data_IF_825565115605
#
_entry.id   IF_825565115605
#
_cell.length_a   1.000
_cell.length_b   1.000
_cell.length_c   1.000
_cell.angle_alpha   90.00
_cell.angle_beta   90.00
_cell.angle_gamma   90.00
#
_symmetry.space_group_name_H-M   'P 1'
#
loop_
_entity.id
_entity.type
_entity.pdbx_description
1 polymer ?
#
# COMPACT_ATOMS: atom_id res chain seq x y z
N UNK A 1 -7.84 20.59 -18.97
CA UNK A 1 -6.86 19.20 -18.47
C UNK A 1 -6.83 18.79 -16.72
N UNK A 2 -8.01 18.35 -15.64
CA UNK A 2 -7.21 18.47 -14.66
C UNK A 2 -7.19 16.72 -14.30
N UNK A 3 -5.80 17.07 -13.80
CA UNK A 3 -4.66 15.77 -13.11
C UNK A 3 -5.92 15.69 -11.97
N UNK A 4 -6.49 14.99 -12.40
CA UNK A 4 -7.28 13.40 -10.91
C UNK A 4 -6.04 13.25 -10.43
N UNK A 5 -5.95 14.07 -9.65
CA UNK A 5 -5.01 13.42 -8.51
C UNK A 5 -5.07 12.18 -7.88
N UNK A 6 -4.59 10.71 -8.25
CA UNK A 6 -4.79 9.51 -8.20
C UNK A 6 -4.63 9.59 -6.22
N UNK A 7 -5.45 8.89 -5.74
CA UNK A 7 -6.23 8.68 -4.74
C UNK A 7 -4.75 7.71 -3.90
N UNK A 8 -4.66 8.54 -2.73
CA UNK A 8 -2.75 7.82 -2.53
C UNK A 8 -3.04 6.49 -1.78
N UNK A 9 -4.38 5.87 -2.16
CA UNK A 9 -4.25 4.36 -1.33
C UNK A 9 -3.62 4.19 -2.79
N UNK A 10 -4.12 3.91 -4.35
CA UNK A 10 -3.66 4.11 -5.50
C UNK A 10 -2.09 3.73 -5.89
N UNK A 11 -1.99 5.19 -5.04
CA UNK A 11 -0.35 5.49 -5.42
C UNK A 11 0.57 4.53 -4.56
N UNK A 12 -0.08 4.01 -3.19
CA UNK A 12 0.85 3.44 -2.04
C UNK A 12 0.59 1.93 -3.03
N UNK A 13 -1.03 1.43 -3.73
CA UNK A 13 -0.28 -0.38 -4.29
C UNK A 13 0.21 -0.22 -5.30
N UNK A 14 0.16 0.60 -6.11
CA UNK A 14 0.86 0.84 -7.46
C UNK A 14 2.28 0.07 -7.29
N UNK A 15 2.94 1.13 -6.07
CA UNK A 15 4.51 0.93 -5.61
C UNK A 15 4.61 -0.66 -4.70
N UNK A 16 3.30 -0.78 -3.61
CA UNK A 16 3.88 -2.18 -3.07
C UNK A 16 3.65 -3.30 -4.49
N UNK A 17 2.94 -3.54 -5.47
CA UNK A 17 2.62 -4.30 -6.63
C UNK A 17 4.02 -4.11 -7.44
N UNK A 18 4.40 -3.02 -8.04
CA UNK A 18 6.37 -2.89 -8.27
C UNK A 18 7.15 -3.50 -7.36
N UNK A 19 7.33 -3.43 -6.42
CA UNK A 19 7.87 -4.13 -5.57
C UNK A 19 7.45 -5.68 -5.07
N UNK A 20 6.46 -6.36 -5.47
CA UNK A 20 6.28 -7.78 -5.62
C UNK A 20 6.70 -7.89 -6.86
N UNK A 21 6.42 -7.22 -8.08
CA UNK A 21 6.97 -7.69 -9.13
C UNK A 21 8.93 -7.63 -9.38
N UNK A 22 9.18 -7.04 -8.75
CA UNK A 22 10.75 -6.65 -8.48
C UNK A 22 11.34 -7.98 -7.37
N UNK A 23 10.26 -9.20 -6.94
CA UNK A 23 10.91 -9.89 -6.26
C UNK A 23 11.45 -9.23 -4.43
N UNK A 24 11.26 -8.39 -3.95
CA UNK A 24 11.80 -7.06 -3.12
C UNK A 24 10.87 -7.72 -1.99
N UNK A 25 9.87 -8.02 -2.05
CA UNK A 25 8.88 -8.32 -1.25
C UNK A 25 7.93 -9.69 -1.91
N UNK A 26 6.72 -10.17 -1.40
CA UNK A 26 6.23 -11.47 -1.65
C UNK A 26 4.35 -10.90 -1.16
N UNK A 27 3.63 -11.37 -1.91
CA UNK A 27 2.13 -11.26 -1.77
C UNK A 27 1.73 -11.90 0.12
N UNK A 28 2.57 -12.69 0.36
CA UNK A 28 2.36 -13.09 1.20
C UNK A 28 2.94 -12.52 2.52
N UNK A 29 4.22 -11.67 2.59
CA UNK A 29 4.55 -11.21 3.39
C UNK A 29 3.28 -9.96 3.96
N UNK A 30 3.54 -9.76 5.46
CA UNK A 30 2.69 -8.87 5.85
C UNK A 30 3.16 -7.29 5.34
N UNK A 31 1.85 -6.14 5.23
CA UNK A 31 2.08 -4.95 5.45
C UNK A 31 3.05 -4.04 6.22
N UNK A 32 3.37 -4.83 7.49
CA UNK A 32 4.12 -4.10 8.20
C UNK A 32 5.85 -4.22 7.65
N UNK A 33 5.78 -4.93 7.24
CA UNK A 33 7.32 -5.36 6.15
C UNK A 33 7.83 -4.06 5.14
N UNK A 34 6.38 -3.33 5.00
CA UNK A 34 6.62 -2.26 3.76
C UNK A 34 7.05 -0.96 4.55
N UNK A 35 7.07 -0.86 5.95
CA UNK A 35 7.64 -0.13 6.92
C UNK A 35 9.16 0.23 6.54
N UNK A 36 9.98 -0.82 6.18
CA UNK A 36 11.39 -0.93 6.22
C UNK A 36 11.63 -0.28 4.72
N UNK A 37 10.89 -0.13 3.78
CA UNK A 37 10.84 0.29 2.68
C UNK A 37 10.37 1.58 2.37
N UNK A 38 9.40 2.51 3.23
CA UNK A 38 8.97 3.17 3.12
C UNK A 38 9.45 4.53 4.25
N UNK A 39 9.99 4.21 4.75
CA UNK A 39 11.42 4.96 5.88
C UNK A 39 10.27 6.27 6.53
N UNK A 40 10.79 7.54 6.20
CA UNK A 40 9.94 8.58 6.94
C UNK A 40 8.87 8.75 6.38
N UNK A 41 7.88 8.08 5.25
CA UNK A 41 7.03 8.82 4.90
C UNK A 41 6.17 7.20 5.40
N UNK A 42 7.10 5.79 5.93
CA UNK A 42 5.56 5.33 6.76
C UNK A 42 4.79 5.35 7.68
N UNK A 43 4.70 6.58 8.52
CA UNK A 43 4.03 7.13 9.26
C UNK A 43 2.81 7.45 8.85
N UNK A 44 2.62 8.12 7.74
CA UNK A 44 2.04 8.61 7.16
C UNK A 44 1.32 7.55 6.34
N UNK A 45 1.68 6.79 5.25
CA UNK A 45 0.94 5.46 4.88
C UNK A 45 0.30 4.26 5.95
N UNK A 46 0.89 4.27 7.27
CA UNK A 46 0.22 3.61 8.11
C UNK A 46 -0.92 4.41 8.73
N UNK A 47 -1.08 5.47 8.86
CA UNK A 47 -2.41 6.37 9.12
C UNK A 47 -3.10 6.19 7.69
N UNK A 48 -2.98 6.02 6.72
CA UNK A 48 -4.04 6.05 5.81
C UNK A 48 -4.41 4.06 5.62
N UNK A 49 -3.31 3.63 6.07
CA UNK A 49 -3.80 2.44 5.93
C UNK A 49 -4.93 1.78 7.04
N UNK A 50 -4.69 2.35 8.29
CA UNK A 50 -5.33 2.02 9.20
C UNK A 50 -6.69 2.98 9.01
N UNK A 51 -7.06 3.99 8.36
CA UNK A 51 -8.30 4.73 7.85
C UNK A 51 -9.36 3.65 6.92
N UNK A 52 -8.70 3.16 6.01
CA UNK A 52 -9.34 2.07 5.08
C UNK A 52 -9.64 0.37 6.22
N UNK A 53 -9.01 0.40 7.74
CA UNK A 53 -9.30 -0.59 8.11
C UNK A 53 -7.57 -1.66 8.24
N UNK A 54 -7.24 -1.48 6.93
CA UNK A 54 -5.75 -2.52 7.26
C UNK A 54 -5.25 -2.76 8.54
N UNK A 55 -4.96 -3.76 8.85
CA UNK A 55 -3.55 -3.95 9.74
C UNK A 55 -2.48 -4.37 9.94
N UNK A 56 -1.69 -3.87 10.31
CA UNK A 56 -0.05 -4.19 10.07
C UNK A 56 0.26 -5.95 9.65
N UNK A 57 -0.68 -6.92 10.01
CA UNK A 57 -0.43 -7.95 10.17
C UNK A 57 -1.70 -8.51 8.63
N UNK A 58 -2.28 -7.66 8.10
CA UNK A 58 -2.83 -8.14 6.75
C UNK A 58 -1.74 -8.50 5.45
N UNK A 59 -2.42 -9.20 5.18
CA UNK A 59 -0.80 -9.73 3.55
C UNK A 59 -1.25 -8.33 3.02
N UNK A 60 -0.07 -8.26 2.38
CA UNK A 60 0.50 -7.50 1.01
C UNK A 60 -0.68 -7.98 -0.51
N UNK A 61 -0.80 -9.40 -0.39
CA UNK A 61 -1.89 -9.43 -1.28
C UNK A 61 -3.33 -8.65 -1.17
N UNK A 62 -4.23 -9.01 0.37
CA UNK A 62 -5.16 -8.19 0.76
C UNK A 62 -5.02 -6.63 -0.08
N UNK A 63 -4.06 -5.67 0.56
CA UNK A 63 -3.89 -4.70 -0.05
C UNK A 63 -3.96 -4.74 -1.95
N UNK A 64 -3.11 -5.44 -2.06
CA UNK A 64 -3.47 -5.41 -3.80
C UNK A 64 -4.43 -5.78 -4.07
N UNK A 65 -5.66 -6.71 -3.67
CA UNK A 65 -7.07 -7.42 -4.34
C UNK A 65 -7.72 -5.97 -3.71
N UNK A 66 -7.84 -4.52 -3.45
CA UNK A 66 -8.35 -3.52 -3.98
C UNK A 66 -8.41 -3.12 -5.27
N UNK A 67 -9.49 -3.55 -5.75
CA UNK A 67 -10.25 -2.99 -7.01
C UNK A 67 -9.90 -1.42 -7.11
N UNK A 68 -11.35 -0.90 -7.07
CA UNK A 68 -11.02 0.61 -6.45
C UNK A 68 -11.02 1.28 -4.87
N UNK A 69 -10.00 2.41 -5.02
CA UNK A 69 -9.94 3.44 -3.76
C UNK A 69 -11.21 4.37 -4.12
N UNK A 70 -12.19 4.69 -4.16
CA UNK A 70 -13.44 5.32 -3.80
C UNK A 70 -13.42 5.62 -2.75
N UNK A 71 -13.43 7.65 -2.75
CA UNK A 71 -13.72 7.69 -1.30
C UNK A 71 -15.14 8.18 -1.66
#
# INVERSE_FOLDING_TARGET
MTKQVAHPMLKLQRRVSSLVESNIIKPEDHIGKIALLFGDKWGYWKEELQAFDFSLKDTIEELLLVEDWDD
#
